data_IF_719145695515
#
_entry.id   IF_719145695515
#
_cell.length_a   1.000
_cell.length_b   1.000
_cell.length_c   1.000
_cell.angle_alpha   90.00
_cell.angle_beta   90.00
_cell.angle_gamma   90.00
#
_symmetry.space_group_name_H-M   'P 1'
#
loop_
_entity.id
_entity.type
_entity.pdbx_description
1 polymer ?
#
# COMPACT_ATOMS: atom_id res chain seq x y z
N UNK A 1 -8.77 -11.66 -24.94
CA UNK A 1 -7.82 -10.94 -24.69
C UNK A 1 -7.40 -10.11 -24.01
N UNK A 2 -6.51 -10.06 -22.77
CA UNK A 2 -6.36 -9.54 -21.60
C UNK A 2 -5.57 -8.27 -22.26
N UNK A 3 -6.15 -6.94 -22.05
CA UNK A 3 -6.10 -5.71 -22.20
C UNK A 3 -4.58 -5.22 -21.06
N UNK A 4 -3.47 -4.98 -21.47
CA UNK A 4 -2.18 -5.02 -20.28
C UNK A 4 -3.03 -3.94 -19.71
N UNK A 5 -2.71 -3.96 -18.09
CA UNK A 5 -2.88 -2.79 -17.58
C UNK A 5 -2.14 -1.97 -17.71
N UNK A 6 -2.64 -0.94 -17.43
CA UNK A 6 -1.64 0.24 -17.62
C UNK A 6 -1.23 0.35 -16.08
N UNK A 7 -0.25 -0.03 -16.52
CA UNK A 7 1.25 0.13 -15.38
C UNK A 7 1.61 0.87 -14.46
N UNK A 8 1.44 2.16 -15.85
CA UNK A 8 1.41 3.22 -14.79
C UNK A 8 0.34 3.93 -13.87
N UNK A 9 -1.00 3.92 -14.37
CA UNK A 9 -2.75 4.01 -14.25
C UNK A 9 -2.20 2.86 -12.23
N UNK A 10 -2.08 1.78 -12.46
CA UNK A 10 -1.91 1.04 -11.64
C UNK A 10 -0.58 1.38 -10.61
N UNK A 11 0.21 1.59 -10.72
CA UNK A 11 1.00 1.97 -9.75
C UNK A 11 0.94 3.74 -8.87
N UNK A 12 0.03 4.05 -9.58
CA UNK A 12 0.30 5.80 -9.62
C UNK A 12 -1.22 5.19 -8.24
N UNK A 13 -2.52 4.28 -8.41
CA UNK A 13 -3.66 3.54 -7.71
C UNK A 13 -2.42 3.14 -6.19
N UNK A 14 -1.96 2.31 -6.75
CA UNK A 14 -1.26 1.67 -5.75
C UNK A 14 -0.53 2.57 -5.10
N UNK A 15 0.09 3.74 -5.43
CA UNK A 15 0.78 4.35 -4.29
C UNK A 15 0.04 4.99 -3.84
N UNK A 16 -1.48 5.41 -3.83
CA UNK A 16 -2.08 6.10 -3.59
C UNK A 16 -2.94 4.95 -2.27
N UNK A 17 -2.85 3.78 -2.52
CA UNK A 17 -3.67 2.90 -1.70
C UNK A 17 -2.79 3.05 -0.68
N UNK A 18 -1.51 3.16 -0.22
CA UNK A 18 -0.30 2.90 0.61
C UNK A 18 -0.78 4.16 1.58
N UNK A 19 -0.82 5.40 1.16
CA UNK A 19 -1.50 6.32 1.81
C UNK A 19 -2.16 6.30 2.82
N UNK A 20 -3.38 6.20 2.04
CA UNK A 20 -4.65 5.31 3.26
C UNK A 20 -4.52 4.62 3.73
N UNK A 21 -3.34 3.12 3.82
CA UNK A 21 -2.91 2.83 4.76
C UNK A 21 -2.43 3.18 5.55
N UNK A 22 -1.30 3.99 5.29
CA UNK A 22 -0.59 4.70 6.44
C UNK A 22 -1.71 5.63 7.50
N UNK A 23 -2.55 6.37 6.80
CA UNK A 23 -3.47 7.46 7.45
C UNK A 23 -4.49 6.67 8.47
N UNK A 24 -4.59 5.43 8.14
CA UNK A 24 -5.59 4.55 8.61
C UNK A 24 -4.63 4.02 9.63
N UNK A 25 -3.78 3.10 9.67
CA UNK A 25 -2.87 3.11 10.81
C UNK A 25 -2.77 4.47 11.97
N UNK A 26 -2.66 5.39 11.43
CA UNK A 26 -2.47 6.57 12.22
C UNK A 26 -3.89 6.85 13.26
N UNK A 27 -4.74 6.95 12.15
CA UNK A 27 -6.46 6.67 13.35
C UNK A 27 -6.73 5.72 13.98
N UNK A 28 -6.40 4.35 13.98
CA UNK A 28 -6.24 3.32 14.56
C UNK A 28 -5.57 3.73 15.78
N UNK A 29 -4.40 4.16 15.81
CA UNK A 29 -3.94 4.75 17.11
C UNK A 29 -4.05 5.59 17.89
N UNK A 30 -5.15 6.30 17.73
CA UNK A 30 -6.22 7.25 18.56
C UNK A 30 -6.94 7.05 18.68
N UNK A 31 -7.49 5.49 18.72
CA UNK A 31 -9.04 5.36 18.91
C UNK A 31 -8.47 4.76 20.28
N UNK A 32 -9.06 4.49 21.86
CA UNK A 32 -9.08 3.64 22.90
C UNK A 32 -9.71 2.43 22.82
N UNK A 33 -10.58 2.32 21.35
CA UNK A 33 -11.23 0.66 21.49
C UNK A 33 -9.92 -0.15 20.80
N UNK A 34 -9.31 0.43 19.49
CA UNK A 34 -8.69 -0.01 18.46
C UNK A 34 -7.23 -1.49 19.77
N UNK A 35 -6.99 -2.85 19.13
CA UNK A 35 -6.28 -3.79 19.66
C UNK A 35 -4.83 -3.15 18.79
N UNK A 36 -3.98 -3.78 19.63
CA UNK A 36 -2.65 -3.90 18.74
C UNK A 36 -2.82 -4.82 17.44
N UNK A 37 -3.64 -5.75 17.68
CA UNK A 37 -4.01 -6.85 16.66
C UNK A 37 -4.51 -6.48 15.39
N UNK A 38 -5.39 -5.15 15.92
CA UNK A 38 -5.52 -4.59 14.57
C UNK A 38 -4.47 -3.44 13.69
N UNK A 39 -3.78 -2.91 15.06
CA UNK A 39 -3.13 -2.74 14.37
C UNK A 39 -1.78 -2.87 13.59
N UNK A 40 -1.20 -4.15 14.13
CA UNK A 40 -0.62 -4.79 13.63
C UNK A 40 -1.11 -5.49 11.63
N UNK A 41 -1.89 -5.80 11.64
CA UNK A 41 -2.51 -6.02 10.23
C UNK A 41 -2.20 -5.00 9.53
N UNK A 42 -2.72 -3.83 10.12
CA UNK A 42 -2.59 -2.74 9.35
C UNK A 42 -1.64 -2.80 8.60
N UNK A 43 -0.45 -2.39 9.53
CA UNK A 43 0.82 -2.00 9.21
C UNK A 43 1.73 -3.41 8.73
N UNK A 44 1.38 -4.64 8.74
CA UNK A 44 1.62 -5.52 7.84
C UNK A 44 0.98 -5.44 6.35
N UNK A 45 -0.03 -4.91 6.07
CA UNK A 45 -0.38 -4.60 4.96
C UNK A 45 0.15 -3.40 4.50
N UNK A 46 0.56 -2.82 4.92
CA UNK A 46 1.24 -1.18 4.29
C UNK A 46 2.82 -1.55 3.81
N UNK A 47 2.84 -2.47 4.77
CA UNK A 47 4.24 -3.08 4.33
C UNK A 47 4.38 -4.21 3.47
N UNK A 48 3.95 -4.98 2.99
CA UNK A 48 3.56 -5.93 2.10
C UNK A 48 3.47 -4.95 1.02
N UNK A 49 2.36 -4.16 0.78
CA UNK A 49 2.04 -3.03 -0.80
C UNK A 49 3.37 -2.29 -0.96
N UNK A 50 4.03 -1.65 0.39
CA UNK A 50 5.18 -1.12 -0.19
C UNK A 50 6.13 -1.76 -0.33
N UNK A 51 6.77 -2.89 -0.26
CA UNK A 51 7.23 -3.76 -0.99
C UNK A 51 6.99 -4.18 -2.57
N UNK A 52 5.77 -4.74 -2.71
CA UNK A 52 5.06 -4.88 -3.83
C UNK A 52 5.51 -3.27 -4.99
N UNK A 53 4.49 -2.48 -4.55
CA UNK A 53 4.95 -0.87 -5.43
C UNK A 53 6.67 -0.81 -5.47
N UNK A 54 7.36 -1.23 -4.25
CA UNK A 54 8.99 -1.07 -4.80
C UNK A 54 9.31 -2.14 -5.95
N UNK A 55 8.72 -3.45 -5.99
CA UNK A 55 9.05 -4.55 -6.93
C UNK A 55 8.46 -4.23 -8.33
N UNK A 56 7.44 -3.65 -8.79
CA UNK A 56 6.89 -2.35 -9.92
C UNK A 56 7.48 -1.33 -10.72
N UNK A 57 7.84 -0.77 -9.12
CA UNK A 57 8.38 0.36 -9.60
C UNK A 57 10.46 0.46 -10.04
N UNK A 58 10.90 -0.64 -9.81
CA UNK A 58 12.12 -1.03 -10.26
C UNK A 58 12.38 -1.40 -11.85
N UNK A 59 11.80 -2.23 -12.37
CA UNK A 59 11.93 -2.25 -13.75
C UNK A 59 11.22 -1.38 -14.99
N UNK A 60 10.99 -0.05 -14.29
CA UNK A 60 10.61 1.08 -14.80
C UNK A 60 11.73 2.23 -14.45
N UNK A 61 12.59 2.42 -13.75
CA UNK A 61 13.40 2.95 -13.34
C UNK A 61 14.89 2.56 -14.18
N UNK A 62 14.76 1.39 -14.99
CA UNK A 62 15.88 0.98 -16.06
C UNK A 62 15.37 1.25 -17.19
N UNK A 63 14.60 1.22 -17.81
CA UNK A 63 13.89 1.55 -18.79
C UNK A 63 13.88 2.93 -19.61
#
# INVERSE_FOLDING_TARGET
>A
MCLPIDDTAMLCWLKNQRTVLEAWRNELTCRPETTDTMINRVEQHYNWLSEEISRLDAPRRAA
#
